data_IF_924252669559
#
_entry.id   IF_924252669559
#
_cell.length_a   1.000
_cell.length_b   1.000
_cell.length_c   1.000
_cell.angle_alpha   90.00
_cell.angle_beta   90.00
_cell.angle_gamma   90.00
#
_symmetry.space_group_name_H-M   'P 1'
#
loop_
_entity.id
_entity.type
_entity.pdbx_description
1 polymer ?
#
# COMPACT_ATOMS: atom_id res chain seq x y z
N UNK A 1 -41.46 -27.18 11.13
CA UNK A 1 -41.06 -25.87 10.49
C UNK A 1 -40.05 -25.09 11.34
N UNK A 2 -40.33 -24.62 12.87
CA UNK A 2 -39.35 -24.23 13.66
C UNK A 2 -38.17 -24.20 13.40
N UNK A 3 -37.24 -25.55 13.42
CA UNK A 3 -36.11 -25.80 13.63
C UNK A 3 -35.42 -25.54 12.21
N UNK A 4 -36.04 -25.57 11.19
CA UNK A 4 -35.82 -25.64 9.62
C UNK A 4 -35.12 -23.89 9.83
N UNK A 5 -36.46 -23.14 10.13
CA UNK A 5 -35.78 -22.17 10.52
C UNK A 5 -34.63 -21.11 10.94
N UNK A 6 -34.56 -21.84 12.42
CA UNK A 6 -33.55 -21.89 13.11
C UNK A 6 -31.94 -22.36 12.64
N UNK A 7 -32.15 -23.10 11.85
CA UNK A 7 -30.82 -23.81 11.40
C UNK A 7 -30.71 -22.82 10.15
N UNK A 8 -31.51 -22.26 9.61
CA UNK A 8 -31.31 -21.25 8.31
C UNK A 8 -30.62 -19.75 8.58
N UNK A 9 -30.95 -19.32 9.89
CA UNK A 9 -30.30 -18.20 10.24
C UNK A 9 -29.17 -18.32 11.07
N UNK A 10 -28.97 -19.23 11.69
CA UNK A 10 -27.54 -19.83 12.10
C UNK A 10 -26.71 -19.99 11.03
N UNK A 11 -26.81 -20.65 9.76
CA UNK A 11 -26.47 -20.60 8.66
C UNK A 11 -26.03 -19.11 7.96
N UNK A 12 -26.90 -18.37 7.79
CA UNK A 12 -26.65 -17.48 6.87
C UNK A 12 -26.30 -16.50 7.74
N UNK A 13 -26.29 -16.63 9.13
CA UNK A 13 -25.27 -15.69 10.34
C UNK A 13 -23.90 -15.88 10.02
N UNK A 14 -23.41 -17.49 9.91
CA UNK A 14 -22.27 -17.70 10.15
C UNK A 14 -21.72 -17.76 8.58
N UNK A 15 -22.25 -17.42 7.74
CA UNK A 15 -21.33 -17.07 6.37
C UNK A 15 -21.35 -15.64 6.07
N UNK A 16 -22.87 -15.21 7.02
CA UNK A 16 -22.07 -13.80 6.50
C UNK A 16 -21.28 -12.78 7.52
N UNK A 17 -20.77 -13.64 8.39
CA UNK A 17 -19.61 -13.57 9.66
C UNK A 17 -18.41 -13.91 8.62
N UNK A 18 -18.28 -14.89 8.37
CA UNK A 18 -17.18 -15.53 7.28
C UNK A 18 -17.00 -14.72 6.24
N UNK A 19 -17.59 -14.40 5.64
CA UNK A 19 -17.44 -12.96 4.66
C UNK A 19 -16.95 -11.70 4.95
N UNK A 20 -17.53 -11.33 6.20
CA UNK A 20 -17.04 -10.24 6.92
C UNK A 20 -15.67 -9.83 6.99
N UNK A 21 -15.56 -11.14 8.01
CA UNK A 21 -13.84 -11.76 8.47
C UNK A 21 -12.83 -11.21 7.21
N UNK A 22 -13.32 -12.11 5.99
CA UNK A 22 -12.34 -12.17 4.85
C UNK A 22 -12.56 -10.78 4.65
N UNK A 23 -13.40 -10.04 4.12
CA UNK A 23 -13.25 -8.60 3.90
C UNK A 23 -12.54 -7.69 4.15
N UNK A 24 -12.55 -7.39 6.04
CA UNK A 24 -11.73 -7.15 6.95
C UNK A 24 -10.53 -7.34 6.85
N UNK A 25 -10.25 -8.61 6.59
CA UNK A 25 -9.03 -9.37 6.53
C UNK A 25 -7.67 -8.98 5.02
N UNK A 26 -9.17 -8.74 3.97
CA UNK A 26 -8.55 -8.27 2.54
C UNK A 26 -8.45 -6.79 2.77
N UNK A 27 -8.81 -5.78 3.13
CA UNK A 27 -8.79 -4.58 3.51
C UNK A 27 -7.55 -4.37 4.06
N UNK A 28 -7.20 -5.53 5.48
CA UNK A 28 -5.71 -5.39 6.06
C UNK A 28 -4.60 -5.27 5.21
N UNK A 29 -4.90 -6.35 4.73
CA UNK A 29 -3.57 -6.50 3.76
C UNK A 29 -3.28 -5.98 2.58
N UNK A 30 -4.20 -5.20 1.96
CA UNK A 30 -4.10 -4.22 1.20
C UNK A 30 -3.76 -2.94 1.87
N UNK A 31 -3.87 -2.56 2.87
CA UNK A 31 -4.05 -1.27 3.63
C UNK A 31 -2.63 -1.07 4.12
N UNK A 32 -1.87 -2.50 4.32
CA UNK A 32 -0.62 -2.69 4.86
C UNK A 32 0.49 -3.12 3.84
N UNK A 33 -0.19 -3.31 2.46
CA UNK A 33 0.93 -3.16 1.45
C UNK A 33 1.04 -2.29 0.61
N UNK A 34 0.13 -1.11 0.62
CA UNK A 34 0.09 0.22 0.42
C UNK A 34 1.22 1.38 1.66
N UNK A 35 0.92 0.67 2.45
CA UNK A 35 1.83 1.54 3.74
C UNK A 35 3.47 1.08 3.76
N UNK A 36 3.57 -0.10 3.17
CA UNK A 36 5.24 -0.54 2.89
C UNK A 36 5.45 0.24 1.70
N UNK A 37 4.73 0.28 0.48
CA UNK A 37 5.08 0.77 -0.83
C UNK A 37 5.27 2.48 -0.44
N UNK A 38 4.28 3.47 0.11
CA UNK A 38 4.75 4.89 0.96
C UNK A 38 5.66 4.98 1.26
N UNK A 39 6.02 3.82 2.63
CA UNK A 39 7.55 4.21 3.20
C UNK A 39 8.60 3.84 2.12
N UNK A 40 8.61 2.86 1.33
CA UNK A 40 9.80 2.30 0.13
C UNK A 40 10.10 3.06 -0.65
N UNK A 41 8.82 4.52 -1.34
CA UNK A 41 8.55 5.29 -2.08
C UNK A 41 9.76 6.58 -1.70
N UNK A 42 9.39 7.24 -0.18
CA UNK A 42 9.61 8.26 1.00
C UNK A 42 11.40 7.74 1.07
N UNK A 43 11.21 6.41 1.40
CA UNK A 43 13.17 5.65 1.72
C UNK A 43 13.94 5.99 0.14
N UNK A 44 13.71 5.54 -0.46
CA UNK A 44 14.28 5.19 -1.43
C UNK A 44 14.71 7.24 -2.68
N UNK A 45 13.95 7.79 -1.75
CA UNK A 45 14.28 9.54 -2.79
C UNK A 45 14.22 10.07 -1.32
N UNK A 46 14.16 9.87 -0.31
CA UNK A 46 15.07 10.78 0.65
C UNK A 46 16.54 9.76 1.22
N UNK A 47 16.90 8.82 1.28
CA UNK A 47 17.76 8.08 1.54
C UNK A 47 19.23 8.87 2.14
N UNK A 48 19.54 10.05 0.98
CA UNK A 48 20.81 10.73 1.46
C UNK A 48 20.18 11.66 2.55
N UNK A 49 19.02 12.19 3.25
CA UNK A 49 18.75 12.39 4.44
C UNK A 49 18.49 11.91 5.36
N UNK A 50 18.25 12.83 6.76
CA UNK A 50 18.00 12.06 8.01
C UNK A 50 16.33 11.85 7.91
N UNK A 51 16.28 10.70 7.70
CA UNK A 51 15.05 9.40 7.49
C UNK A 51 14.80 9.08 9.28
N UNK A 52 13.36 9.52 9.82
CA UNK A 52 13.24 9.17 10.69
C UNK A 52 12.92 7.58 10.90
N UNK A 53 13.51 6.68 12.06
CA UNK A 53 14.32 5.35 12.21
C UNK A 53 12.72 4.44 11.44
N UNK A 54 11.69 4.86 11.80
CA UNK A 54 10.30 4.29 11.31
C UNK A 54 10.05 4.06 9.76
N UNK A 55 10.94 5.02 8.98
CA UNK A 55 10.74 4.85 7.75
C UNK A 55 12.53 3.77 7.22
N UNK A 56 13.00 4.76 7.90
CA UNK A 56 14.34 3.64 7.20
C UNK A 56 14.40 2.63 7.61
N UNK A 57 13.57 1.95 8.77
CA UNK A 57 13.48 0.16 8.97
C UNK A 57 12.27 0.13 8.39
N UNK A 58 10.93 0.50 7.73
CA UNK A 58 9.71 0.07 7.57
C UNK A 58 9.84 -1.49 6.55
N UNK A 59 11.36 -1.23 5.95
CA UNK A 59 10.75 -2.75 5.06
C UNK A 59 10.97 -4.40 6.02
N UNK A 60 11.83 -3.76 7.48
CA UNK A 60 12.23 -4.96 8.77
C UNK A 60 10.56 -4.57 9.08
N UNK A 61 10.59 -3.58 9.57
CA UNK A 61 8.77 -3.30 10.00
C UNK A 61 7.82 -4.31 9.03
N UNK A 62 8.05 -4.50 7.94
CA UNK A 62 6.40 -4.59 6.92
C UNK A 62 6.95 -6.31 6.88
N UNK A 63 8.40 -6.54 6.88
CA UNK A 63 8.83 -8.16 6.59
C UNK A 63 8.30 -8.66 7.72
N UNK A 64 8.24 -8.16 9.31
CA UNK A 64 8.17 -9.28 9.95
C UNK A 64 6.41 -9.60 10.75
N UNK A 65 5.81 -8.61 10.04
CA UNK A 65 4.44 -9.36 9.25
C UNK A 65 4.25 -10.43 8.38
N UNK A 66 3.66 -11.64 8.33
CA UNK A 66 4.02 -13.01 8.04
C UNK A 66 2.62 -12.48 6.95
N UNK A 67 2.36 -11.04 6.64
CA UNK A 67 1.37 -11.07 5.18
C UNK A 67 1.62 -10.38 4.10
N UNK A 68 3.27 -10.16 4.08
CA UNK A 68 3.74 -9.37 3.15
C UNK A 68 4.83 -10.10 2.83
N UNK A 69 4.49 -10.63 1.24
CA UNK A 69 5.69 -11.65 0.74
C UNK A 69 7.27 -10.91 0.67
N UNK A 70 8.14 -11.19 1.24
CA UNK A 70 9.48 -10.50 1.09
C UNK A 70 9.44 -10.05 -0.70
N UNK A 71 8.86 -11.18 -1.91
CA UNK A 71 8.42 -10.20 -3.20
C UNK A 71 7.67 -9.10 -4.16
N UNK A 72 6.86 -9.12 -2.79
CA UNK A 72 6.27 -7.68 -3.05
C UNK A 72 6.98 -6.24 -2.69
N UNK A 73 7.78 -6.51 -1.76
CA UNK A 73 8.50 -5.02 -1.49
C UNK A 73 9.23 -4.94 -2.78
N UNK A 74 9.99 -5.50 -3.23
CA UNK A 74 10.55 -5.64 -4.56
C UNK A 74 9.62 -5.06 -6.16
N UNK A 75 8.65 -5.94 -5.98
CA UNK A 75 7.97 -5.66 -6.90
C UNK A 75 7.28 -3.92 -6.85
N UNK A 76 6.86 -3.93 -5.59
CA UNK A 76 6.49 -2.29 -5.31
C UNK A 76 7.59 -1.52 -5.68
N UNK A 77 8.84 -1.59 -5.63
CA UNK A 77 10.01 -0.58 -5.28
C UNK A 77 10.14 -0.71 -6.66
N UNK A 78 9.78 -1.24 -7.71
CA UNK A 78 10.65 -1.67 -9.02
C UNK A 78 9.09 -0.60 -9.50
N UNK A 79 7.91 -0.62 -9.55
CA UNK A 79 6.63 0.47 -9.58
C UNK A 79 7.17 1.42 -9.01
N UNK A 80 7.39 1.90 -8.25
CA UNK A 80 7.73 3.12 -7.35
C UNK A 80 8.85 3.53 -8.65
N UNK A 81 9.92 3.05 -8.34
CA UNK A 81 11.14 4.14 -9.51
C UNK A 81 10.78 4.16 -11.30
N UNK A 82 9.96 3.45 -11.22
CA UNK A 82 9.66 3.40 -12.86
C UNK A 82 8.71 4.47 -13.21
N UNK A 83 7.92 5.02 -11.95
CA UNK A 83 7.25 5.54 -12.33
C UNK A 83 6.67 6.80 -11.61
N UNK A 84 7.46 6.92 -10.20
CA UNK A 84 6.91 8.84 -9.21
C UNK A 84 7.24 9.38 -10.30
N UNK A 85 7.82 9.78 -11.36
CA UNK A 85 7.84 11.07 -11.68
C UNK A 85 6.85 11.51 -12.57
N UNK A 86 5.74 10.57 -13.00
CA UNK A 86 4.65 10.70 -13.54
C UNK A 86 3.49 11.63 -12.32
N UNK A 87 4.32 11.42 -11.01
CA UNK A 87 3.26 11.91 -9.77
C UNK A 87 3.95 13.22 -9.05
N UNK A 88 5.04 13.58 -9.72
CA UNK A 88 5.59 15.15 -9.65
C UNK A 88 4.50 16.03 -9.90
N UNK A 89 4.10 16.80 -9.11
CA UNK A 89 3.13 18.00 -8.92
C UNK A 89 4.09 18.73 -10.62
N UNK A 90 2.59 19.13 -11.27
CA UNK A 90 3.32 20.27 -12.05
C UNK A 90 3.12 21.53 -11.91
N UNK A 91 4.66 22.30 -11.49
CA UNK A 91 4.46 23.89 -10.87
C UNK A 91 4.15 24.45 -12.69
N UNK A 92 3.93 25.88 -11.92
CA UNK A 92 4.05 26.85 -13.78
C UNK A 92 4.95 27.61 -13.52
N UNK A 93 6.10 27.02 -12.26
CA UNK A 93 7.12 28.05 -12.05
C UNK A 93 8.49 26.76 -12.28
N UNK A 94 9.22 25.70 -12.89
CA UNK A 94 10.14 24.99 -12.55
C UNK A 94 11.21 25.42 -11.99
N UNK A 95 11.64 26.54 -12.06
CA UNK A 95 12.94 26.71 -11.84
C UNK A 95 12.99 27.12 -10.22
N UNK A 96 11.93 27.30 -9.69
CA UNK A 96 11.92 27.74 -8.20
C UNK A 96 11.88 26.15 -7.51
N UNK A 97 10.85 24.98 -8.00
CA UNK A 97 10.83 23.92 -6.95
C UNK A 97 11.45 22.77 -7.72
N UNK A 98 11.42 22.59 -8.75
CA UNK A 98 11.60 21.75 -9.69
C UNK A 98 13.62 20.68 -9.62
N UNK A 99 14.42 22.40 -9.43
CA UNK A 99 15.86 22.42 -9.31
C UNK A 99 16.65 22.06 -8.07
N UNK A 100 16.23 21.93 -6.88
CA UNK A 100 16.36 21.72 -5.59
C UNK A 100 15.95 20.91 -4.51
N UNK A 101 14.93 20.86 -4.91
CA UNK A 101 14.04 19.63 -3.71
C UNK A 101 12.85 19.24 -5.06
N UNK A 102 13.20 18.30 -5.60
CA UNK A 102 11.67 17.39 -6.27
C UNK A 102 10.74 16.88 -5.20
N UNK A 103 9.59 17.45 -5.49
CA UNK A 103 8.61 17.10 -4.41
C UNK A 103 8.15 15.51 -4.66
N UNK A 104 9.16 14.74 -4.25
CA UNK A 104 9.35 13.24 -3.79
C UNK A 104 7.88 13.06 -2.97
N UNK A 105 8.05 13.68 -1.83
CA UNK A 105 7.19 13.39 -0.65
C UNK A 105 5.99 13.46 -1.23
N UNK A 106 5.57 14.86 -1.20
CA UNK A 106 4.19 14.90 -2.74
C UNK A 106 3.37 13.76 -3.68
N UNK A 107 4.53 13.45 -4.37
CA UNK A 107 4.40 12.47 -5.22
C UNK A 107 4.41 11.24 -4.45
N UNK A 108 4.90 10.62 -3.58
CA UNK A 108 4.57 9.34 -3.34
C UNK A 108 2.87 9.66 -2.25
N UNK A 109 2.71 10.84 -1.78
CA UNK A 109 1.33 10.55 -1.53
C UNK A 109 0.20 10.93 -2.11
N UNK A 110 0.66 11.55 -3.73
CA UNK A 110 -0.31 11.07 -4.88
C UNK A 110 -0.27 9.82 -5.64
N UNK A 111 0.71 9.02 -5.75
CA UNK A 111 0.84 7.91 -5.60
C UNK A 111 -0.18 6.70 -5.05
N UNK A 112 0.48 6.87 -3.72
CA UNK A 112 -0.61 6.20 -2.79
C UNK A 112 -1.91 6.40 -2.79
N UNK A 113 -2.16 7.46 -3.25
CA UNK A 113 -4.00 7.68 -3.13
C UNK A 113 -4.05 7.34 -4.70
N UNK A 114 -3.58 7.03 -6.09
CA UNK A 114 -3.55 6.53 -6.95
C UNK A 114 -4.47 5.61 -7.73
N UNK A 115 -5.55 5.14 -8.49
CA UNK A 115 -6.29 3.77 -8.75
C UNK A 115 -4.84 3.23 -9.20
N UNK A 116 -3.99 3.78 -10.35
CA UNK A 116 -2.91 2.95 -10.75
C UNK A 116 -2.31 1.76 -9.49
N UNK A 117 -1.47 2.60 -8.67
CA UNK A 117 -0.43 1.81 -7.73
C UNK A 117 -1.50 0.92 -6.22
N UNK A 118 -3.39 1.10 -6.38
CA UNK A 118 -4.23 0.50 -5.59
C UNK A 118 -4.17 -1.13 -6.91
N UNK A 119 -4.57 -1.02 -8.19
CA UNK A 119 -4.35 -1.78 -8.67
C UNK A 119 -3.36 -2.94 -9.14
N UNK A 120 -2.12 -2.22 -8.85
CA UNK A 120 -0.82 -2.86 -8.67
C UNK A 120 -0.71 -3.70 -7.78
N UNK A 121 -1.32 -3.10 -6.32
CA UNK A 121 -1.04 -3.83 -5.13
C UNK A 121 -2.29 -5.04 -4.97
N UNK A 122 -3.22 -4.75 -5.55
CA UNK A 122 -4.13 -6.17 -5.93
C UNK A 122 -3.86 -7.13 -6.63
N UNK A 123 -2.70 -6.77 -7.62
CA UNK A 123 -2.28 -7.76 -8.38
C UNK A 123 -1.15 -8.31 -7.97
N UNK A 124 -0.74 -8.35 -6.32
CA UNK A 124 0.57 -8.67 -5.88
C UNK A 124 -0.16 -9.89 -5.23
N UNK A 125 -1.31 -10.12 -5.45
CA UNK A 125 -1.92 -11.58 -4.95
C UNK A 125 -1.26 -12.77 -5.83
N UNK A 126 -0.97 -13.58 -5.38
CA UNK A 126 -0.64 -14.71 -6.46
C UNK A 126 0.48 -15.45 -6.90
N UNK A 127 1.38 -15.00 -6.08
CA UNK A 127 3.31 -16.57 -6.01
C UNK A 127 3.40 -17.24 -4.68
#
# INVERSE_FOLDING_TARGET
MKRILLIMLVVSHCIYASDRDNAEWEEFVFVTKKNLGFSLCVREFYKDSNLPLGIAESPNAFNSIEIVNPHDGNNILIFIKNNIHRYLPQFKNEKFYAKYQPWYFVACLDMYNSKEYEDMIKNLKDE
#
